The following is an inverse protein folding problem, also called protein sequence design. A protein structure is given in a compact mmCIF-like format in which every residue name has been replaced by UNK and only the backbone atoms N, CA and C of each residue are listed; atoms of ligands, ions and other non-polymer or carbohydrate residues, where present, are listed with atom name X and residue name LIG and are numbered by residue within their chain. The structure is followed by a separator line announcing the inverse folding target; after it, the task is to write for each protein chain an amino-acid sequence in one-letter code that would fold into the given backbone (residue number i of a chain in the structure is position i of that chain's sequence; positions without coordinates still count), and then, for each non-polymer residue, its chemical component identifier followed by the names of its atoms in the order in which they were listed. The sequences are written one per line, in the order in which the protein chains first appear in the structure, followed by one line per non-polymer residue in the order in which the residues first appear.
data_IF_067908191671
#
_entry.id   IF_067908191671
#
_cell.length_a   1.000
_cell.length_b   1.000
_cell.length_c   1.000
_cell.angle_alpha   90.00
_cell.angle_beta   90.00
_cell.angle_gamma   90.00
#
_symmetry.space_group_name_H-M   'P 1'
#
loop_
_entity.id
_entity.type
_entity.pdbx_description
1 polymer ?
#
# COMPACT_ATOMS: atom_id res chain seq x y z
N UNK A 1 -30.13 -20.31 19.39
CA UNK A 1 -31.20 -19.62 18.39
C UNK A 1 -30.65 -20.62 17.23
N UNK A 2 -31.25 -21.31 15.89
CA UNK A 2 -30.85 -22.10 15.31
C UNK A 2 -29.62 -20.64 14.44
N UNK A 3 -28.19 -21.45 13.76
CA UNK A 3 -27.50 -20.40 13.48
C UNK A 3 -27.88 -20.21 12.02
N UNK A 4 -27.34 -18.74 11.70
CA UNK A 4 -27.74 -18.75 9.98
C UNK A 4 -26.66 -19.13 8.98
N UNK A 5 -27.42 -19.81 8.09
CA UNK A 5 -26.63 -21.32 7.16
C UNK A 5 -26.44 -20.33 5.82
N UNK A 6 -27.20 -19.66 5.70
CA UNK A 6 -26.68 -18.90 4.22
C UNK A 6 -27.29 -17.38 4.16
N UNK A 7 -26.89 -16.90 3.42
CA UNK A 7 -27.21 -15.19 2.64
C UNK A 7 -28.32 -15.48 1.78
N UNK A 8 -29.60 -14.19 2.08
CA UNK A 8 -30.43 -14.52 0.82
C UNK A 8 -29.82 -13.28 -0.18
N UNK A 9 -30.23 -13.76 -1.40
CA UNK A 9 -29.55 -12.46 -2.39
C UNK A 9 -29.93 -10.88 -2.34
N UNK A 10 -30.70 -10.47 -1.67
CA UNK A 10 -30.62 -9.15 -0.84
C UNK A 10 -29.96 -8.75 -0.01
N UNK A 11 -29.39 -9.90 0.81
CA UNK A 11 -28.36 -10.10 1.45
C UNK A 11 -26.85 -9.75 0.64
N UNK A 12 -26.79 -10.27 0.20
CA UNK A 12 -25.56 -10.99 -0.59
C UNK A 12 -25.25 -9.42 -1.48
N UNK A 13 -26.23 -8.58 -1.90
CA UNK A 13 -26.56 -7.64 -2.88
C UNK A 13 -25.60 -6.31 -1.71
N UNK A 14 -25.64 -6.45 -0.68
CA UNK A 14 -25.34 -5.17 -0.11
C UNK A 14 -23.72 -5.66 0.62
N UNK A 15 -23.09 -6.75 0.40
CA UNK A 15 -21.69 -6.92 0.77
C UNK A 15 -21.12 -5.61 0.47
N UNK A 16 -21.03 -5.28 -1.24
CA UNK A 16 -20.21 -3.93 -2.27
C UNK A 16 -19.89 -3.20 -0.60
N UNK A 17 -21.46 -2.93 -0.56
CA UNK A 17 -21.86 -1.53 0.11
C UNK A 17 -21.22 -1.62 1.86
N UNK A 18 -21.30 -2.30 1.91
CA UNK A 18 -20.73 -2.25 3.78
C UNK A 18 -19.12 -2.34 3.72
N UNK A 19 -18.35 -2.72 2.63
CA UNK A 19 -16.93 -2.68 2.06
C UNK A 19 -16.86 -1.56 2.18
N UNK A 20 -17.00 -0.95 0.89
CA UNK A 20 -17.07 0.32 0.08
C UNK A 20 -17.53 1.43 1.86
N UNK A 21 -18.15 1.14 2.91
CA UNK A 21 -18.77 2.35 3.36
C UNK A 21 -17.56 1.89 4.48
N UNK A 22 -16.61 1.35 4.78
CA UNK A 22 -15.23 0.98 5.82
C UNK A 22 -14.37 1.39 4.89
N UNK A 23 -14.03 0.85 3.51
CA UNK A 23 -13.35 1.71 2.63
C UNK A 23 -13.13 3.64 2.94
N UNK A 24 -14.12 4.15 2.91
CA UNK A 24 -14.13 5.49 2.70
C UNK A 24 -14.36 5.83 3.92
N UNK A 25 -14.62 5.36 5.38
CA UNK A 25 -13.44 5.37 6.24
C UNK A 25 -11.89 5.45 6.20
N UNK A 26 -11.43 4.30 6.06
CA UNK A 26 -10.18 3.71 6.10
C UNK A 26 -9.57 4.57 4.91
N UNK A 27 -10.05 5.31 4.18
CA UNK A 27 -9.41 5.87 3.10
C UNK A 27 -9.71 7.74 3.04
N UNK A 28 -10.46 7.93 3.79
CA UNK A 28 -10.58 9.16 4.30
C UNK A 28 -9.64 10.29 4.51
N UNK A 29 -9.25 11.23 4.09
CA UNK A 29 -9.03 12.16 3.94
C UNK A 29 -9.09 13.32 4.99
N UNK A 30 -10.29 13.51 5.57
CA UNK A 30 -11.30 14.52 6.45
C UNK A 30 -10.05 14.59 7.80
N UNK A 31 -10.06 15.92 8.27
CA UNK A 31 -9.05 16.15 9.35
C UNK A 31 -9.71 15.67 10.88
N UNK A 32 -9.31 14.64 11.94
CA UNK A 32 -9.99 14.05 12.65
C UNK A 32 -10.51 15.74 13.79
N UNK A 33 -11.19 15.50 14.29
CA UNK A 33 -11.65 15.72 15.82
C UNK A 33 -11.12 15.74 16.75
N UNK A 34 -10.14 16.30 17.11
CA UNK A 34 -9.37 15.88 18.38
C UNK A 34 -10.21 15.62 19.53
N UNK A 35 -10.94 16.19 19.86
CA UNK A 35 -11.79 16.56 20.98
C UNK A 35 -12.84 14.90 21.29
N UNK A 36 -13.53 14.84 19.67
CA UNK A 36 -14.22 13.45 19.49
C UNK A 36 -13.40 12.26 19.69
N UNK A 37 -12.24 12.27 18.76
CA UNK A 37 -10.89 11.47 19.09
C UNK A 37 -10.82 11.15 20.43
N UNK A 38 -10.81 11.91 21.27
CA UNK A 38 -10.17 11.94 22.61
C UNK A 38 -11.27 11.13 23.67
N UNK A 39 -12.65 11.70 23.41
CA UNK A 39 -13.83 11.23 23.92
C UNK A 39 -14.19 9.76 22.96
N UNK A 40 -14.11 9.42 21.87
CA UNK A 40 -13.92 8.15 21.49
C UNK A 40 -12.76 7.35 22.03
N UNK A 41 -11.89 7.23 22.24
CA UNK A 41 -10.48 6.50 22.93
C UNK A 41 -10.57 6.48 24.36
N UNK A 42 -11.13 7.31 25.12
CA UNK A 42 -11.20 6.97 26.01
C UNK A 42 -12.73 6.26 26.38
N UNK A 43 -13.56 5.98 25.91
CA UNK A 43 -15.02 5.57 25.84
C UNK A 43 -14.05 4.13 25.66
N UNK A 44 -13.64 4.09 24.72
CA UNK A 44 -12.95 2.48 23.98
C UNK A 44 -12.45 1.60 25.41
N UNK A 45 -11.67 2.48 25.96
CA UNK A 45 -10.43 2.27 27.34
C UNK A 45 -11.25 1.39 28.78
N UNK A 46 -12.56 2.52 28.09
CA UNK A 46 -13.58 2.23 29.72
C UNK A 46 -14.40 1.41 29.81
N UNK A 47 -14.52 0.56 27.98
CA UNK A 47 -15.20 -0.81 27.99
C UNK A 47 -14.72 -1.89 28.37
N UNK A 48 -13.36 -1.49 28.39
CA UNK A 48 -12.68 -3.28 28.62
C UNK A 48 -12.39 -2.70 30.44
N UNK A 49 -12.64 -1.57 31.05
CA UNK A 49 -12.67 -1.74 32.40
C UNK A 49 -10.89 -1.46 32.80
N UNK A 50 -10.28 -0.75 31.81
CA UNK A 50 -8.61 -0.32 32.19
C UNK A 50 -8.54 1.01 32.45
N UNK A 51 -8.00 1.60 33.07
CA UNK A 51 -7.46 3.33 33.46
C UNK A 51 -7.87 3.85 32.26
N UNK A 52 -8.19 5.32 32.74
CA UNK A 52 -8.30 6.51 31.66
C UNK A 52 -6.79 6.44 31.04
N UNK A 53 -6.67 6.35 29.63
CA UNK A 53 -5.38 6.51 29.01
C UNK A 53 -5.23 8.23 28.58
N UNK A 54 -3.65 8.56 28.59
CA UNK A 54 -3.16 9.11 28.36
C UNK A 54 -3.33 9.46 26.90
N UNK A 55 -3.71 10.75 26.02
CA UNK A 55 -3.79 10.62 24.82
C UNK A 55 -2.72 11.49 24.10
N UNK A 56 -1.82 11.36 23.47
CA UNK A 56 -1.24 12.03 22.43
C UNK A 56 -1.52 12.08 20.87
N UNK A 57 -1.54 13.39 20.36
CA UNK A 57 -2.11 13.71 19.20
C UNK A 57 -0.72 14.70 18.20
N UNK A 58 -0.68 13.71 16.81
CA UNK A 58 0.52 13.81 16.08
C UNK A 58 0.19 14.55 15.08
N UNK A 59 0.47 14.77 14.31
CA UNK A 59 0.07 16.01 12.59
C UNK A 59 0.16 14.46 11.64
N UNK A 60 1.37 13.86 11.95
CA UNK A 60 1.92 12.47 11.26
C UNK A 60 2.06 11.09 11.93
N UNK A 61 2.12 10.01 11.26
CA UNK A 61 2.90 8.92 12.06
C UNK A 61 4.25 9.13 12.01
N UNK A 62 5.36 9.69 11.47
CA UNK A 62 6.48 10.66 11.31
C UNK A 62 6.99 10.99 12.26
N UNK A 63 6.11 11.97 13.05
CA UNK A 63 5.50 12.70 13.89
C UNK A 63 5.64 12.26 15.46
N UNK A 64 4.59 11.22 15.15
CA UNK A 64 4.83 9.94 16.15
C UNK A 64 5.94 9.35 16.71
N UNK A 65 6.49 8.73 15.72
CA UNK A 65 7.66 7.91 15.91
C UNK A 65 9.08 8.78 16.54
N UNK A 66 8.91 10.17 15.55
CA UNK A 66 10.15 10.56 16.39
C UNK A 66 10.01 10.65 17.64
N UNK A 67 9.05 11.52 18.05
CA UNK A 67 8.91 12.02 19.41
C UNK A 67 8.66 10.59 20.28
N UNK A 68 8.13 9.56 20.27
CA UNK A 68 7.99 8.37 20.53
C UNK A 68 8.90 7.58 21.48
N UNK A 69 10.24 7.64 20.39
CA UNK A 69 11.57 7.26 20.85
C UNK A 69 12.37 7.97 21.57
N UNK A 70 11.90 9.04 22.42
CA UNK A 70 12.53 10.03 23.51
C UNK A 70 11.56 9.33 24.62
N UNK A 71 10.52 8.71 24.65
CA UNK A 71 9.67 8.88 25.88
C UNK A 71 9.67 7.00 26.10
N UNK A 72 9.87 6.32 25.21
CA UNK A 72 9.83 4.65 25.39
C UNK A 72 10.88 4.11 25.21
N UNK A 73 11.81 3.94 25.41
CA UNK A 73 13.00 2.65 25.16
C UNK A 73 12.92 1.34 25.10
N UNK A 74 11.14 1.00 26.19
CA UNK A 74 11.16 -0.47 25.96
C UNK A 74 9.98 -0.60 25.93
N UNK A 75 9.58 -1.24 24.68
CA UNK A 75 8.09 -1.70 24.51
C UNK A 75 7.54 -2.79 24.52
N UNK A 76 6.46 -3.17 25.11
CA UNK A 76 5.70 -4.71 25.24
C UNK A 76 4.66 -4.88 23.89
N UNK A 77 4.76 -5.91 23.90
CA UNK A 77 3.44 -6.46 22.88
C UNK A 77 1.76 -6.18 23.29
N UNK A 78 1.06 -5.27 23.16
CA UNK A 78 0.18 -4.75 23.46
C UNK A 78 -1.39 -5.86 22.58
N UNK A 79 -1.66 -6.67 23.68
CA UNK A 79 -2.85 -7.64 23.41
C UNK A 79 -4.04 -7.05 23.24
N UNK A 80 -4.84 -6.53 21.84
CA UNK A 80 -5.62 -5.88 21.25
C UNK A 80 -7.04 -6.74 21.34
N UNK A 81 -7.11 -7.06 23.01
CA UNK A 81 -8.43 -8.36 23.05
C UNK A 81 -10.06 -7.68 22.76
N UNK A 82 -10.37 -6.49 22.21
CA UNK A 82 -10.88 -5.52 22.55
C UNK A 82 -12.67 -6.34 21.31
N UNK A 83 -11.49 -6.96 20.17
CA UNK A 83 -12.75 -7.26 19.10
C UNK A 83 -13.07 -8.71 19.05
N UNK A 84 -12.27 -9.82 19.76
CA UNK A 84 -12.41 -10.81 19.79
C UNK A 84 -13.88 -11.57 20.34
N UNK A 85 -14.10 -10.58 21.55
CA UNK A 85 -15.47 -11.02 22.36
C UNK A 85 -16.76 -10.72 20.87
N UNK A 86 -16.61 -9.24 20.40
CA UNK A 86 -17.91 -9.20 19.37
C UNK A 86 -17.84 -10.45 18.40
N UNK A 87 -16.37 -10.72 18.01
CA UNK A 87 -16.47 -11.63 16.57
C UNK A 87 -16.66 -12.96 17.36
N UNK A 88 -16.44 -13.43 18.72
CA UNK A 88 -16.99 -14.91 18.73
C UNK A 88 -18.10 -14.69 19.42
N UNK A 89 -19.12 -13.26 19.92
CA UNK A 89 -20.54 -13.90 20.17
C UNK A 89 -21.22 -13.58 18.61
N UNK A 90 -20.51 -13.15 17.73
CA UNK A 90 -21.26 -13.20 16.16
C UNK A 90 -20.98 -14.70 15.66
N UNK A 91 -19.42 -15.04 15.64
CA UNK A 91 -19.77 -16.41 15.10
C UNK A 91 -20.67 -17.57 15.65
N UNK A 92 -20.88 -17.51 16.77
CA UNK A 92 -21.56 -18.41 17.18
C UNK A 92 -22.91 -18.29 16.54
N UNK A 93 -23.34 -17.03 16.19
CA UNK A 93 -24.94 -17.24 15.48
C UNK A 93 -24.85 -17.35 14.19
N UNK A 94 -23.47 -17.94 13.20
CA UNK A 94 -23.30 -17.89 12.58
C UNK A 94 -22.95 -19.35 11.94
N UNK A 95 -23.28 -20.47 10.97
CA UNK A 95 -22.38 -21.50 10.41
C UNK A 95 -20.83 -21.06 10.19
N UNK A 96 -20.46 -21.69 10.44
CA UNK A 96 -18.41 -21.98 9.94
C UNK A 96 -18.34 -21.59 8.39
N UNK A 97 -19.35 -22.00 7.82
CA UNK A 97 -18.99 -21.79 6.49
C UNK A 97 -19.43 -19.96 5.97
N UNK A 98 -20.63 -19.72 6.98
CA UNK A 98 -21.45 -18.48 6.58
C UNK A 98 -19.97 -17.65 6.99
N UNK A 99 -19.72 -17.58 8.07
CA UNK A 99 -18.75 -16.94 9.01
C UNK A 99 -17.14 -16.39 7.92
N UNK A 100 -16.35 -18.01 7.26
CA UNK A 100 -15.47 -17.99 6.55
C UNK A 100 -15.71 -17.20 5.24
N UNK A 101 -16.86 -17.39 4.97
CA UNK A 101 -17.55 -16.39 3.52
C UNK A 101 -17.65 -14.84 3.46
N UNK A 102 -17.77 -14.21 5.00
CA UNK A 102 -18.20 -12.85 4.84
C UNK A 102 -16.79 -12.86 5.31
N UNK A 103 -15.92 -13.18 5.76
CA UNK A 103 -14.44 -12.72 6.17
C UNK A 103 -13.88 -12.86 4.71
N UNK A 104 -14.23 -13.71 3.98
CA UNK A 104 -13.36 -13.51 2.55
C UNK A 104 -14.03 -12.35 1.84
N UNK A 105 -15.16 -12.12 1.98
CA UNK A 105 -15.88 -10.96 1.10
C UNK A 105 -15.34 -9.13 2.04
N UNK A 106 -15.92 -9.12 3.34
CA UNK A 106 -15.85 -8.19 3.67
C UNK A 106 -14.23 -7.86 4.42
N UNK A 107 -13.41 -8.44 4.45
CA UNK A 107 -12.30 -8.26 5.44
C UNK A 107 -11.39 -8.27 4.34
N UNK A 108 -10.87 -9.05 3.97
CA UNK A 108 -9.92 -9.54 2.77
C UNK A 108 -9.21 -8.69 1.94
N UNK A 109 -10.23 -8.24 0.76
CA UNK A 109 -10.50 -7.09 0.24
C UNK A 109 -9.84 -5.99 0.55
N UNK A 110 -10.16 -5.53 2.14
CA UNK A 110 -10.24 -4.20 2.65
C UNK A 110 -8.23 -4.46 3.32
N UNK A 111 -8.08 -5.67 3.78
CA UNK A 111 -6.94 -6.31 4.33
C UNK A 111 -5.60 -5.91 3.06
N UNK A 112 -6.03 -6.49 1.91
CA UNK A 112 -5.55 -6.17 0.93
C UNK A 112 -5.04 -4.72 0.12
N UNK A 113 -5.97 -3.78 0.16
CA UNK A 113 -5.72 -2.41 0.08
C UNK A 113 -5.17 -1.81 1.24
N UNK A 114 -5.00 -1.95 2.43
CA UNK A 114 -4.49 -1.51 3.32
C UNK A 114 -3.08 -1.81 3.35
N UNK A 115 -2.80 -2.62 3.10
CA UNK A 115 -1.25 -3.40 3.26
C UNK A 115 -0.91 -2.64 1.94
N UNK A 116 -1.40 -2.53 0.64
CA UNK A 116 -0.48 -1.44 -0.36
C UNK A 116 -0.48 -0.45 -0.27
N UNK A 117 -1.03 0.11 1.14
CA UNK A 117 -0.97 1.50 1.07
C UNK A 117 0.00 1.68 2.11
N UNK A 118 -0.18 1.04 3.47
CA UNK A 118 0.63 1.16 5.04
C UNK A 118 2.35 0.60 4.13
N UNK A 119 2.74 -0.42 3.57
CA UNK A 119 4.17 -1.37 3.46
C UNK A 119 4.40 -0.49 2.74
N UNK A 120 4.73 0.79 1.61
CA UNK A 120 5.51 1.84 0.89
C UNK A 120 5.57 2.79 2.35
N UNK A 121 4.72 3.26 2.55
CA UNK A 121 4.76 4.12 4.04
C UNK A 121 5.66 3.55 5.10
N UNK A 122 5.73 2.44 5.47
CA UNK A 122 6.77 1.90 6.72
C UNK A 122 8.16 1.96 6.28
N UNK A 123 7.96 0.94 4.93
CA UNK A 123 9.22 1.07 4.21
C UNK A 123 9.99 2.76 4.41
N UNK A 124 9.56 3.83 3.88
CA UNK A 124 10.24 5.05 4.04
C UNK A 124 10.30 5.10 5.52
N UNK A 125 9.70 4.92 6.58
CA UNK A 125 9.59 5.49 7.49
C UNK A 125 10.98 4.72 8.37
N UNK A 126 10.82 3.64 7.78
CA UNK A 126 12.24 2.31 8.49
C UNK A 126 13.38 3.23 7.69
N UNK A 127 13.79 4.02 6.62
CA UNK A 127 14.95 4.49 5.98
C UNK A 127 15.19 5.97 6.92
N UNK A 128 14.22 6.46 7.51
CA UNK A 128 14.56 7.67 8.07
C UNK A 128 15.74 7.73 9.63
N UNK A 129 16.70 8.17 9.48
CA UNK A 129 17.84 7.87 10.23
C UNK A 129 17.63 8.09 11.86
N UNK A 130 16.11 9.25 12.06
CA UNK A 130 15.74 9.78 13.21
C UNK A 130 15.50 8.65 13.63
N UNK A 131 14.65 7.32 12.96
CA UNK A 131 13.57 6.82 13.83
C UNK A 131 15.03 4.92 13.84
N UNK A 132 14.87 4.66 15.27
CA UNK A 132 15.79 3.53 15.34
C UNK A 132 14.86 1.92 14.81
N UNK A 133 15.89 1.16 14.21
CA UNK A 133 15.12 -0.06 13.47
C UNK A 133 13.75 -0.30 14.33
N UNK A 134 14.48 -0.71 15.87
CA UNK A 134 13.37 -1.62 16.84
C UNK A 134 12.08 -0.60 16.74
N UNK A 135 12.10 0.31 17.28
CA UNK A 135 11.11 1.19 16.88
C UNK A 135 9.93 1.21 15.78
N UNK A 136 10.62 1.10 14.93
CA UNK A 136 9.90 0.90 13.34
C UNK A 136 9.77 -0.73 13.62
N UNK A 137 10.62 -1.36 13.85
CA UNK A 137 9.85 -2.73 13.58
C UNK A 137 8.88 -3.35 14.61
N UNK A 138 8.83 -2.36 16.06
CA UNK A 138 7.42 -3.14 16.92
C UNK A 138 6.68 -2.04 16.32
N UNK A 139 6.51 -0.60 16.09
CA UNK A 139 5.28 0.11 15.16
C UNK A 139 4.80 -0.88 14.10
N UNK A 140 5.30 -1.72 13.39
CA UNK A 140 5.33 -1.98 12.08
C UNK A 140 3.43 -3.57 12.35
N UNK A 141 4.34 -4.08 13.59
CA UNK A 141 3.33 -5.32 14.45
C UNK A 141 1.70 -4.60 15.10
N UNK A 142 2.35 -3.16 15.82
CA UNK A 142 1.15 -2.83 16.70
C UNK A 142 0.43 -1.44 15.93
N UNK A 143 0.89 -1.00 15.13
CA UNK A 143 0.34 0.10 14.14
C UNK A 143 -0.68 -0.38 13.25
N UNK A 144 -1.72 -1.07 13.31
CA UNK A 144 -2.74 -1.85 12.26
C UNK A 144 -3.65 -1.26 12.73
N UNK A 145 -4.28 -0.11 12.12
CA UNK A 145 -5.40 0.69 12.07
C UNK A 145 -6.50 -0.34 10.99
N UNK A 146 -5.31 -0.89 10.23
CA UNK A 146 -6.81 -2.06 9.10
C UNK A 146 -7.14 -3.08 9.86
N UNK A 147 -6.46 -3.31 11.00
CA UNK A 147 -7.50 -4.46 11.68
C UNK A 147 -8.69 -4.27 12.80
N UNK A 148 -8.85 -3.09 12.75
CA UNK A 148 -10.16 -2.51 13.17
C UNK A 148 -11.21 -2.18 11.87
N UNK A 149 -10.59 -1.36 11.25
CA UNK A 149 -11.38 -1.31 10.59
C UNK A 149 -12.44 -2.22 9.16
N UNK A 150 -11.65 -3.34 9.34
CA UNK A 150 -12.32 -4.58 8.69
C UNK A 150 -13.62 -5.60 9.22
N UNK A 151 -12.83 -5.49 10.55
CA UNK A 151 -13.41 -6.16 11.70
C UNK A 151 -14.81 -5.07 11.89
N UNK A 152 -14.77 -4.19 11.97
CA UNK A 152 -16.10 -2.98 11.89
C UNK A 152 -16.57 -3.54 10.68
N UNK A 153 -16.03 -3.65 9.81
CA UNK A 153 -17.23 -3.70 8.18
C UNK A 153 -17.72 -5.36 8.29
N UNK A 154 -17.44 -6.65 8.86
CA UNK A 154 -17.71 -7.31 9.39
C UNK A 154 -19.16 -7.44 10.25
N UNK A 155 -18.83 -6.83 11.39
CA UNK A 155 -19.71 -6.62 12.44
C UNK A 155 -20.82 -5.40 11.99
N UNK A 156 -20.52 -4.86 11.82
CA UNK A 156 -21.36 -4.16 11.19
C UNK A 156 -22.45 -4.90 10.04
N UNK A 157 -22.55 -5.66 9.35
CA UNK A 157 -22.89 -6.20 8.00
C UNK A 157 -23.52 -7.26 8.91
N UNK A 158 -23.11 -8.32 10.14
CA UNK A 158 -23.96 -9.00 11.22
C UNK A 158 -24.65 -8.37 11.59
N UNK A 159 -25.01 -7.54 12.62
CA UNK A 159 -25.77 -6.20 13.50
C UNK A 159 -26.74 -5.78 12.51
N UNK A 160 -26.66 -5.05 11.27
CA UNK A 160 -27.72 -4.36 10.81
C UNK A 160 -28.14 -5.05 9.56
N UNK A 161 -27.42 -6.03 8.65
CA UNK A 161 -27.87 -6.87 7.83
C UNK A 161 -28.79 -8.15 8.29
N UNK A 162 -27.69 -9.32 9.00
CA UNK A 162 -28.33 -10.31 9.70
C UNK A 162 -29.35 -10.25 10.39
N UNK A 163 -29.20 -9.29 11.64
CA UNK A 163 -30.04 -8.77 12.78
C UNK A 163 -29.40 -9.43 13.96
N UNK A 164 -28.35 -10.20 13.79
CA UNK A 164 -27.24 -10.68 14.58
C UNK A 164 -27.84 -9.83 15.77
N UNK A 165 -28.21 -11.05 17.19
CA UNK A 165 -27.83 -10.54 18.65
C UNK A 165 -26.67 -10.04 19.11
N UNK A 166 -26.46 -8.75 20.38
CA UNK A 166 -26.22 -8.19 21.01
C UNK A 166 -26.60 -7.87 22.04
N UNK A 167 -25.66 -8.50 23.32
CA UNK A 167 -26.71 -7.83 24.06
C UNK A 167 -26.40 -6.48 25.12
N UNK A 168 -26.58 -5.93 25.89
CA UNK A 168 -26.29 -4.61 26.02
C UNK A 168 -24.84 -4.11 26.30
N UNK A 169 -24.39 -4.89 27.05
CA UNK A 169 -22.48 -4.89 27.05
C UNK A 169 -22.22 -4.73 25.52
N UNK A 170 -21.78 -5.85 25.08
CA UNK A 170 -21.83 -5.97 23.60
C UNK A 170 -22.12 -4.63 22.64
N UNK A 171 -23.66 -3.96 22.51
CA UNK A 171 -23.97 -3.08 22.10
C UNK A 171 -23.07 -1.66 22.27
N UNK A 172 -23.01 -1.70 23.30
CA UNK A 172 -21.80 -0.53 23.90
C UNK A 172 -20.63 -0.29 23.73
N UNK A 173 -19.91 -1.74 23.38
CA UNK A 173 -18.96 -1.79 23.10
C UNK A 173 -18.51 -1.52 21.48
N UNK A 174 -19.93 -2.05 21.00
CA UNK A 174 -20.44 -2.13 19.26
C UNK A 174 -20.32 -0.48 18.90
N UNK A 175 -20.71 0.46 19.70
CA UNK A 175 -21.15 1.72 19.60
C UNK A 175 -19.78 2.47 19.58
N UNK A 176 -19.21 1.76 20.23
CA UNK A 176 -17.93 2.68 21.52
C UNK A 176 -16.82 2.42 19.72
N UNK A 177 -16.61 1.25 19.71
CA UNK A 177 -15.95 1.22 18.57
C UNK A 177 -16.04 1.45 17.35
N UNK A 178 -17.77 1.96 16.70
CA UNK A 178 -17.95 2.85 15.50
C UNK A 178 -17.13 3.70 15.62
N UNK A 179 -17.75 4.32 16.89
CA UNK A 179 -17.53 5.98 17.42
C UNK A 179 -15.38 5.70 17.15
N UNK A 180 -14.75 5.15 17.62
CA UNK A 180 -13.99 5.28 17.65
C UNK A 180 -12.87 4.71 15.91
N UNK A 181 -13.30 4.00 15.10
CA UNK A 181 -12.86 3.94 13.95
C UNK A 181 -13.37 5.21 12.93
N UNK A 182 -14.55 5.96 13.72
CA UNK A 182 -14.76 7.22 13.02
C UNK A 182 -14.23 7.89 13.19
N UNK A 183 -14.01 8.57 13.90
CA UNK A 183 -13.52 10.12 14.87
C UNK A 183 -12.03 9.67 14.91
N UNK A 184 -11.27 8.72 14.79
CA UNK A 184 -9.30 8.78 15.18
C UNK A 184 -9.31 8.38 13.92
N UNK A 185 -7.65 9.04 13.38
CA UNK A 185 -6.87 8.91 12.15
C UNK A 185 -5.84 7.72 12.70
N UNK A 186 -5.57 7.72 12.31
CA UNK A 186 -4.18 6.71 12.32
C UNK A 186 -3.58 6.51 13.98
N UNK A 187 -3.49 5.35 14.30
CA UNK A 187 -3.14 5.10 15.61
C UNK A 187 -2.79 3.94 16.33
N UNK A 188 -1.97 4.70 17.61
CA UNK A 188 -1.33 3.49 18.23
C UNK A 188 -1.11 3.37 19.60
N UNK A 189 -1.30 2.30 19.81
CA UNK A 189 -1.24 1.70 21.32
C UNK A 189 0.12 1.83 22.69
N UNK A 190 0.16 2.21 23.85
CA UNK A 190 0.76 1.57 24.37
C UNK A 190 -0.16 1.02 25.76
N UNK A 191 0.56 -0.31 25.99
CA UNK A 191 0.17 -0.82 27.47
C UNK A 191 1.39 -0.87 28.19
N UNK A 192 1.88 -0.95 29.03
CA UNK A 192 2.79 -0.89 30.27
C UNK A 192 1.71 -1.44 31.44
N UNK A 193 2.70 -2.02 32.55
CA UNK A 193 1.95 -2.40 33.27
C UNK A 193 2.13 -1.06 34.57
N UNK A 194 2.47 0.04 34.05
CA UNK A 194 2.03 1.50 35.06
C UNK A 194 1.44 2.53 33.85
N UNK A 195 1.68 2.44 32.66
CA UNK A 195 0.72 3.44 31.75
C UNK A 195 0.05 2.81 30.97
N UNK A 196 -1.10 3.51 30.38
CA UNK A 196 -2.19 3.48 29.78
C UNK A 196 -2.00 4.88 28.47
N UNK A 197 -1.60 4.34 26.85
CA UNK A 197 -0.86 5.56 26.48
C UNK A 197 -1.56 5.08 24.69
N UNK A 198 -2.46 6.15 24.52
CA UNK A 198 -2.00 6.35 23.28
C UNK A 198 -2.17 7.51 22.04
N UNK A 199 -1.46 6.61 20.89
CA UNK A 199 -1.21 7.65 20.01
C UNK A 199 -2.09 7.74 19.01
N UNK A 200 -2.27 9.33 18.32
CA UNK A 200 -3.78 9.90 17.74
C UNK A 200 -2.90 10.19 16.86
N UNK A 201 -2.59 9.73 15.61
CA UNK A 201 -2.42 10.93 14.65
C UNK A 201 -3.24 11.31 13.41
N UNK A 202 -2.77 12.16 12.77
CA UNK A 202 -3.95 12.91 11.94
C UNK A 202 -4.12 12.02 10.63
N UNK A 203 -5.07 12.22 10.07
CA UNK A 203 -5.38 11.72 8.76
C UNK A 203 -4.44 12.26 7.87
N UNK A 204 -3.72 12.14 6.70
CA UNK A 204 -2.99 12.18 5.84
C UNK A 204 -4.51 13.35 5.26
N UNK A 205 -3.79 14.55 4.45
CA UNK A 205 -4.61 15.90 3.81
C UNK A 205 -5.14 15.37 2.21
N UNK A 206 -4.05 14.62 1.86
CA UNK A 206 -3.71 13.66 0.16
C UNK A 206 -3.58 11.96 0.50
N UNK A 207 -4.09 11.39 -0.56
CA UNK A 207 -4.52 10.31 -0.60
C UNK A 207 -4.77 10.25 -1.93
N UNK A 208 -3.75 9.57 -2.82
CA UNK A 208 -4.11 9.80 -4.55
C UNK A 208 -3.40 7.82 -5.26
N UNK A 209 -4.32 7.45 -5.53
CA UNK A 209 -4.23 6.09 -6.18
C UNK A 209 -4.95 5.81 -7.76
N UNK A 210 -4.05 5.10 -7.99
CA UNK A 210 -4.44 4.63 -9.58
C UNK A 210 -6.09 4.06 -9.88
N UNK A 211 -5.88 3.50 -10.92
CA UNK A 211 -6.88 2.44 -11.33
C UNK A 211 -7.00 1.36 -10.74
N UNK A 212 -5.97 0.38 -10.19
CA UNK A 212 -5.91 -0.15 -9.64
C UNK A 212 -5.99 -0.48 -7.95
N UNK A 213 -5.88 0.36 -7.61
CA UNK A 213 -5.70 1.32 -6.09
C UNK A 213 -4.46 1.04 -5.89
N UNK A 214 -3.77 1.19 -6.46
CA UNK A 214 -2.10 1.35 -6.16
C UNK A 214 -1.72 2.91 -5.78
N UNK A 215 -0.73 3.53 -5.03
CA UNK A 215 -0.51 4.94 -4.11
C UNK A 215 0.08 5.18 -5.95
N UNK A 216 -0.42 6.15 -6.23
CA UNK A 216 0.04 6.72 -7.56
C UNK A 216 -0.44 8.70 -7.34
N UNK A 217 1.15 9.10 -7.53
CA UNK A 217 0.83 10.91 -8.07
C UNK A 217 1.86 10.77 -9.50
N UNK A 218 1.46 12.04 -10.15
CA UNK A 218 2.08 12.51 -10.70
C UNK A 218 2.95 13.99 -10.77
N UNK A 219 3.74 14.35 -10.60
CA UNK A 219 4.71 15.44 -9.66
C UNK A 219 4.40 15.78 -8.23
N UNK A 220 3.45 15.49 -7.81
CA UNK A 220 2.98 16.01 -6.29
C UNK A 220 3.07 13.98 -5.81
N UNK A 221 2.70 14.30 -4.39
CA UNK A 221 2.96 13.32 -3.40
C UNK A 221 1.59 12.41 -3.32
N UNK A 222 1.67 10.89 -3.91
CA UNK A 222 0.70 10.18 -2.91
C UNK A 222 -0.22 10.07 -1.96
N UNK A 223 1.00 10.26 -0.68
CA UNK A 223 0.31 10.82 0.63
C UNK A 223 1.04 11.82 0.83
N UNK A 224 -0.05 12.79 1.52
CA UNK A 224 1.04 14.04 2.35
C UNK A 224 -0.12 14.10 3.61
N UNK A 225 0.86 14.03 4.49
CA UNK A 225 0.50 15.23 6.22
C UNK A 225 0.45 16.29 6.19
N UNK A 226 -0.29 16.41 6.98
CA UNK A 226 -0.15 18.12 7.79
C UNK A 226 0.62 18.87 8.41
N UNK A 227 1.77 18.25 8.50
CA UNK A 227 3.25 18.80 8.78
C UNK A 227 3.88 18.70 7.68
N UNK A 228 3.30 18.17 6.11
CA UNK A 228 4.51 18.07 5.36
C UNK A 228 4.93 17.18 5.08
N UNK A 229 5.12 15.91 5.86
CA UNK A 229 5.61 14.05 5.52
C UNK A 229 4.54 13.92 4.56
N UNK A 230 5.41 13.88 3.04
CA UNK A 230 4.85 13.07 1.91
C UNK A 230 6.17 11.72 1.56
N UNK A 231 4.93 11.30 1.07
CA UNK A 231 5.43 9.73 0.10
C UNK A 231 5.14 10.02 -1.04
N UNK A 232 6.02 10.13 -2.58
CA UNK A 232 5.90 9.97 -3.63
C UNK A 232 5.73 8.29 -4.04
N UNK A 233 4.70 8.13 -4.88
CA UNK A 233 4.48 7.11 -5.50
C UNK A 233 4.19 7.05 -6.90
N UNK A 234 4.97 5.85 -7.53
CA UNK A 234 3.98 5.80 -9.09
C UNK A 234 3.70 4.44 -9.41
N UNK A 235 2.55 4.10 -9.48
CA UNK A 235 1.97 2.78 -9.59
C UNK A 235 2.45 1.77 -8.94
N UNK A 236 2.16 2.23 -7.47
CA UNK A 236 2.51 1.25 -6.22
C UNK A 236 4.25 1.63 -6.24
N UNK A 237 4.84 1.82 -7.08
CA UNK A 237 6.55 2.01 -6.43
C UNK A 237 6.84 3.15 -5.63
N UNK A 238 7.46 3.42 -4.53
CA UNK A 238 7.49 4.12 -3.81
C UNK A 238 8.91 5.35 -4.70
N UNK A 239 9.12 6.77 -5.00
CA UNK A 239 9.85 7.36 -5.16
C UNK A 239 10.41 8.31 -4.61
N UNK A 240 11.97 8.35 -4.86
CA UNK A 240 12.80 9.49 -3.54
C UNK A 240 12.05 10.65 -4.23
N UNK A 241 11.95 11.83 -3.70
CA UNK A 241 11.46 13.34 -3.95
C UNK A 241 12.07 14.18 -5.10
N UNK A 242 12.98 13.65 -5.60
CA UNK A 242 13.73 14.41 -6.79
C UNK A 242 13.08 13.70 -8.13
N UNK A 243 12.41 12.57 -7.78
CA UNK A 243 11.28 11.76 -8.91
C UNK A 243 9.73 12.02 -8.86
N UNK A 244 9.80 12.13 -7.96
CA UNK A 244 7.67 12.46 -6.99
C UNK A 244 7.51 13.82 -7.54
N UNK A 245 8.43 15.01 -7.32
CA UNK A 245 8.36 16.23 -7.44
C UNK A 245 8.02 16.69 -9.43
N UNK A 246 8.72 15.79 -9.92
CA UNK A 246 8.67 15.76 -11.55
C UNK A 246 7.32 14.97 -12.15
N UNK A 247 7.00 15.26 -13.39
CA UNK A 247 6.14 14.81 -14.13
C UNK A 247 6.74 13.82 -14.79
N UNK A 248 6.31 12.25 -15.46
CA UNK A 248 7.15 11.64 -15.74
C UNK A 248 7.92 12.06 -17.21
N UNK A 249 7.33 12.78 -18.19
CA UNK A 249 8.05 12.83 -19.35
C UNK A 249 9.25 14.01 -19.34
N UNK A 250 9.33 14.04 -18.12
CA UNK A 250 10.59 15.00 -17.25
C UNK A 250 11.40 14.16 -16.66
N UNK A 251 11.14 13.08 -16.51
CA UNK A 251 12.27 12.25 -15.68
C UNK A 251 13.79 12.07 -16.80
N UNK A 252 14.60 11.70 -16.38
CA UNK A 252 15.90 11.63 -17.56
C UNK A 252 16.47 10.71 -17.34
N UNK A 253 17.15 10.49 -18.67
CA UNK A 253 17.74 8.81 -18.17
C UNK A 253 19.47 8.82 -17.67
N UNK A 254 19.38 10.00 -17.45
CA UNK A 254 21.36 10.30 -16.76
C UNK A 254 20.97 9.49 -15.14
N UNK A 255 19.24 9.44 -14.59
CA UNK A 255 19.19 9.22 -13.29
C UNK A 255 19.52 7.55 -13.56
N UNK A 256 19.58 6.85 -14.03
CA UNK A 256 19.67 5.54 -14.45
C UNK A 256 21.32 5.13 -14.12
N UNK A 257 22.38 5.93 -14.00
CA UNK A 257 23.69 5.56 -13.86
C UNK A 257 23.60 5.95 -12.71
N UNK A 258 23.12 6.29 -12.18
CA UNK A 258 22.76 7.25 -10.28
C UNK A 258 22.29 7.05 -9.67
N UNK A 259 21.31 5.43 -9.81
CA UNK A 259 20.20 5.05 -9.01
C UNK A 259 20.90 3.28 -8.54
N UNK A 260 20.76 3.36 -7.45
CA UNK A 260 21.52 1.76 -7.47
C UNK A 260 20.29 0.91 -6.70
N UNK A 261 19.32 1.06 -6.97
CA UNK A 261 18.24 0.48 -6.22
C UNK A 261 17.74 -0.02 -8.18
N UNK A 262 17.31 -1.41 -7.73
CA UNK A 262 17.28 -1.85 -8.75
C UNK A 262 15.80 -2.04 -9.63
N UNK A 263 14.87 -1.88 -8.68
CA UNK A 263 13.59 -1.58 -8.63
C UNK A 263 13.10 -0.34 -9.50
N UNK A 264 13.70 0.82 -8.67
CA UNK A 264 13.46 2.39 -8.99
C UNK A 264 14.36 2.23 -10.80
N UNK A 265 15.34 1.76 -10.82
CA UNK A 265 15.75 1.10 -11.93
C UNK A 265 15.08 1.05 -13.14
N UNK A 266 14.62 -0.20 -13.16
CA UNK A 266 13.47 -1.00 -13.95
C UNK A 266 12.55 -0.15 -13.94
N UNK A 267 12.02 0.89 -12.67
CA UNK A 267 11.00 2.07 -13.41
C UNK A 267 11.00 2.90 -14.15
N UNK A 268 12.22 3.61 -13.88
CA UNK A 268 12.86 4.58 -14.87
C UNK A 268 12.68 4.42 -15.97
N UNK A 269 13.18 2.76 -16.05
CA UNK A 269 13.82 2.32 -17.85
C UNK A 269 12.16 2.37 -18.04
N UNK A 270 11.24 1.81 -17.51
CA UNK A 270 9.57 1.42 -18.14
C UNK A 270 9.02 2.70 -18.64
N UNK A 271 9.28 4.29 -17.74
CA UNK A 271 8.50 5.30 -17.56
C UNK A 271 9.33 5.95 -18.44
N UNK A 272 10.70 6.55 -18.77
CA UNK A 272 11.40 6.85 -19.85
C UNK A 272 11.21 6.20 -21.40
N UNK A 273 10.99 4.93 -21.54
CA UNK A 273 10.73 3.98 -22.33
C UNK A 273 12.89 3.45 -22.86
N UNK A 274 12.62 2.46 -23.32
CA UNK A 274 14.14 2.29 -23.99
C UNK A 274 14.74 3.29 -25.20
N UNK A 275 13.61 3.80 -26.20
CA UNK A 275 14.41 4.33 -27.36
C UNK A 275 14.56 5.74 -26.60
N UNK A 276 14.25 6.28 -25.71
CA UNK A 276 14.47 7.30 -25.05
C UNK A 276 15.99 7.14 -24.61
N UNK A 277 15.77 6.40 -23.53
CA UNK A 277 17.26 6.22 -23.07
C UNK A 277 18.26 5.81 -23.72
N UNK A 278 18.18 5.11 -24.62
CA UNK A 278 18.78 4.87 -25.77
C UNK A 278 19.83 6.04 -26.53
N UNK A 279 18.98 6.61 -26.70
CA UNK A 279 19.17 8.47 -27.40
C UNK A 279 19.71 9.23 -26.36
N UNK A 280 19.22 9.59 -25.33
CA UNK A 280 19.63 10.57 -24.22
C UNK A 280 21.17 9.78 -23.46
N UNK A 281 21.21 8.51 -23.74
CA UNK A 281 22.58 7.80 -23.39
C UNK A 281 23.47 7.27 -24.47
N UNK A 282 23.42 7.85 -25.38
CA UNK A 282 24.06 7.81 -26.98
C UNK A 282 24.10 6.23 -26.67
N UNK A 283 23.20 4.95 -26.84
CA UNK A 283 23.54 3.87 -26.55
C UNK A 283 24.68 3.46 -28.20
N UNK A 284 25.10 2.62 -28.25
CA UNK A 284 26.66 2.05 -29.49
C UNK A 284 25.54 1.27 -30.44
N UNK A 285 25.27 1.72 -31.20
CA UNK A 285 25.37 0.17 -32.30
C UNK A 285 26.15 -0.43 -32.74
N UNK A 286 25.55 -1.87 -32.10
CA UNK A 286 26.41 -3.08 -32.00
C UNK A 286 26.15 -3.64 -33.78
N UNK A 287 25.14 -4.10 -33.96
CA UNK A 287 24.76 -4.43 -35.52
C UNK A 287 23.47 -4.22 -35.59
N UNK A 288 23.29 -4.17 -37.24
CA UNK A 288 21.86 -3.90 -37.75
C UNK A 288 21.26 -5.16 -38.73
N UNK A 289 20.26 -5.71 -38.43
CA UNK A 289 19.42 -6.36 -39.36
C UNK A 289 18.21 -6.55 -40.02
N UNK A 290 17.67 -5.54 -41.16
CA UNK A 290 16.07 -5.35 -41.40
C UNK A 290 16.26 -3.74 -40.83
N UNK A 291 14.94 -4.24 -40.18
CA UNK A 291 14.36 -3.76 -38.81
C UNK A 291 14.64 -3.67 -37.47
N UNK A 292 15.57 -4.11 -37.42
CA UNK A 292 16.33 -4.96 -35.85
C UNK A 292 17.43 -4.02 -35.65
N UNK A 293 17.95 -3.72 -34.83
CA UNK A 293 19.14 -2.63 -34.30
C UNK A 293 19.62 -3.46 -32.63
N UNK A 294 20.84 -4.24 -33.09
CA UNK A 294 21.51 -4.39 -31.65
C UNK A 294 22.39 -3.21 -31.55
N UNK A 295 21.60 -2.36 -29.93
CA UNK A 295 22.47 -1.77 -29.44
C UNK A 295 23.28 -2.18 -27.94
N UNK A 296 23.77 -1.29 -27.71
CA UNK A 296 24.77 -1.12 -25.95
C UNK A 296 24.87 0.11 -25.28
N UNK A 297 24.55 0.26 -24.50
CA UNK A 297 24.95 1.30 -23.22
C UNK A 297 25.91 0.29 -22.58
N UNK A 298 27.17 1.22 -22.73
CA UNK A 298 28.29 0.65 -21.75
C UNK A 298 28.51 1.77 -20.95
N UNK A 299 27.82 1.91 -19.62
CA UNK A 299 28.38 2.94 -18.81
C UNK A 299 27.78 1.64 -17.75
N UNK A 300 27.97 2.17 -16.82
CA UNK A 300 27.94 1.46 -14.99
C UNK A 300 26.35 1.43 -14.46
N UNK A 301 25.78 1.64 -15.45
CA UNK A 301 24.66 1.79 -14.89
C UNK A 301 23.79 0.24 -14.40
N UNK A 302 23.90 -0.79 -15.14
CA UNK A 302 23.89 -2.24 -14.15
C UNK A 302 25.40 -2.61 -14.27
N UNK A 303 25.18 -3.91 -13.43
CA UNK A 303 26.37 -4.88 -12.79
C UNK A 303 27.10 -5.43 -14.77
N UNK A 304 26.11 -5.60 -15.63
CA UNK A 304 26.57 -5.98 -16.53
C UNK A 304 25.92 -4.90 -17.80
N UNK A 305 26.58 -4.43 -18.75
CA UNK A 305 26.38 -3.77 -20.33
C UNK A 305 24.85 -4.05 -20.64
N UNK A 306 23.95 -3.17 -20.38
CA UNK A 306 22.82 -3.06 -21.24
C UNK A 306 23.10 -3.53 -22.30
N UNK A 307 22.32 -4.44 -23.19
CA UNK A 307 22.15 -4.61 -24.64
C UNK A 307 20.63 -4.83 -24.56
N UNK A 308 20.57 -3.87 -25.60
CA UNK A 308 18.97 -3.93 -26.15
C UNK A 308 18.68 -4.55 -27.94
N UNK A 309 17.90 -5.01 -28.14
CA UNK A 309 16.94 -4.86 -29.09
C UNK A 309 15.78 -4.10 -29.21
N UNK A 310 16.72 -2.82 -30.42
CA UNK A 310 15.75 -1.86 -31.13
C UNK A 310 14.57 -2.21 -32.42
N UNK A 311 13.31 -2.58 -32.29
CA UNK A 311 12.89 -2.69 -33.45
C UNK A 311 11.57 -1.37 -33.96
N UNK A 312 11.65 -1.37 -35.42
CA UNK A 312 10.91 -0.30 -35.72
C UNK A 312 9.28 -1.21 -36.09
N UNK A 313 8.24 -0.76 -35.50
CA UNK A 313 6.82 -1.15 -36.09
C UNK A 313 6.49 -0.79 -37.38
N UNK A 314 6.65 -1.74 -38.60
CA UNK A 314 6.22 -1.23 -39.87
C UNK A 314 4.93 -1.14 -40.26
N UNK A 315 4.07 -0.97 -39.47
CA UNK A 315 2.69 -0.46 -39.52
C UNK A 315 2.77 1.35 -38.84
N UNK A 316 3.20 0.95 -37.65
CA UNK A 316 2.94 2.45 -37.05
C UNK A 316 3.96 3.28 -36.47
N UNK A 317 5.39 2.79 -36.93
CA UNK A 317 6.57 3.80 -37.08
C UNK A 317 6.74 3.61 -35.33
N UNK A 318 6.22 2.67 -34.21
CA UNK A 318 6.28 2.68 -33.10
C UNK A 318 8.01 1.98 -33.15
N UNK A 319 8.36 2.73 -32.35
CA UNK A 319 9.70 1.86 -31.43
C UNK A 319 9.85 1.04 -30.46
N UNK A 320 10.19 0.00 -30.41
CA UNK A 320 9.86 -1.16 -29.59
C UNK A 320 11.90 -1.21 -28.78
N UNK A 321 11.74 -1.41 -27.75
CA UNK A 321 13.44 -1.55 -27.44
C UNK A 321 13.33 -2.84 -26.44
N UNK A 322 13.61 -3.81 -26.30
CA UNK A 322 13.94 -5.17 -25.75
C UNK A 322 14.74 -5.13 -25.04
N UNK A 323 15.33 -5.64 -23.64
CA UNK A 323 16.48 -5.95 -23.37
C UNK A 323 16.81 -7.29 -23.75
N UNK A 324 17.98 -7.85 -23.93
CA UNK A 324 18.62 -9.13 -24.54
C UNK A 324 19.99 -9.38 -23.86
N UNK A 325 20.33 -10.68 -23.69
CA UNK A 325 21.53 -10.99 -22.61
C UNK A 325 22.79 -10.29 -23.62
N UNK A 326 23.80 -9.96 -22.55
CA UNK A 326 24.92 -8.93 -22.92
C UNK A 326 26.03 -9.86 -23.82
N UNK A 327 25.62 -11.43 -24.47
CA UNK A 327 26.22 -12.33 -24.91
C UNK A 327 25.92 -12.16 -26.18
N UNK A 328 24.85 -11.72 -26.62
CA UNK A 328 24.27 -11.31 -28.34
C UNK A 328 25.29 -10.96 -28.91
N UNK A 329 25.07 -11.79 -30.31
CA UNK A 329 26.22 -10.95 -31.49
C UNK A 329 26.06 -10.17 -32.43
N UNK A 330 24.81 -10.68 -32.43
CA UNK A 330 24.11 -10.09 -33.84
C UNK A 330 22.22 -9.58 -33.20
N UNK A 331 21.75 -8.08 -34.65
CA UNK A 331 20.38 -7.89 -34.29
C UNK A 331 19.84 -9.28 -34.49
N UNK A 332 20.38 -10.30 -35.52
CA UNK A 332 19.50 -11.60 -35.95
C UNK A 332 19.70 -12.21 -34.57
N UNK A 333 20.86 -12.49 -33.93
CA UNK A 333 20.71 -13.33 -32.80
C UNK A 333 19.60 -13.13 -31.76
N UNK A 334 19.68 -11.85 -31.60
CA UNK A 334 18.68 -11.35 -30.43
C UNK A 334 17.84 -11.14 -30.85
N UNK A 335 17.01 -11.50 -31.95
CA UNK A 335 16.00 -11.55 -32.61
C UNK A 335 15.23 -12.61 -32.68
N UNK A 336 15.99 -13.98 -32.70
CA UNK A 336 15.92 -15.34 -32.59
C UNK A 336 15.66 -15.90 -31.35
N UNK A 337 16.23 -15.28 -30.19
CA UNK A 337 16.17 -15.57 -29.01
C UNK A 337 15.27 -14.78 -28.28
N UNK A 338 14.55 -13.69 -28.73
CA UNK A 338 13.13 -13.24 -28.64
C UNK A 338 12.01 -13.91 -29.01
N UNK A 339 12.51 -15.17 -29.88
CA UNK A 339 11.09 -15.11 -30.48
C UNK A 339 11.70 -16.62 -30.22
N UNK A 340 11.72 -17.23 -28.72
CA UNK A 340 12.23 -18.79 -28.67
C UNK A 340 12.77 -19.39 -29.75
N UNK A 341 13.91 -18.63 -30.08
CA UNK A 341 14.63 -19.98 -31.08
C UNK A 341 13.58 -19.60 -32.18
N UNK A 342 12.67 -19.12 -32.69
CA UNK A 342 12.35 -19.13 -34.62
C UNK A 342 13.32 -17.95 -35.01
N UNK A 343 13.62 -18.27 -36.33
CA UNK A 343 14.39 -17.67 -36.96
C UNK A 343 13.65 -16.31 -37.61
N UNK A 344 13.94 -15.30 -38.11
CA UNK A 344 13.17 -14.34 -38.46
C UNK A 344 12.27 -14.06 -39.58
N UNK A 345 13.23 -15.17 -40.29
CA UNK A 345 12.54 -15.07 -41.89
C UNK A 345 12.28 -16.21 -42.01
N UNK A 346 11.14 -16.91 -40.65
CA UNK A 346 10.31 -17.96 -40.68
C UNK A 346 8.88 -17.23 -40.15
N UNK A 347 8.89 -15.86 -40.03
CA UNK A 347 8.00 -15.52 -39.57
C UNK A 347 6.77 -15.77 -40.51
N UNK A 348 5.77 -16.12 -39.94
CA UNK A 348 4.67 -16.52 -41.02
C UNK A 348 3.75 -15.02 -41.09
N UNK A 349 3.89 -13.92 -39.73
CA UNK A 349 3.31 -12.84 -40.01
C UNK A 349 4.36 -11.87 -38.91
N UNK A 350 4.48 -10.85 -39.59
CA UNK A 350 5.34 -9.84 -38.60
C UNK A 350 4.11 -8.06 -38.71
N UNK A 351 3.60 -8.41 -37.25
CA UNK A 351 2.81 -7.50 -37.06
C UNK A 351 3.93 -6.46 -36.03
#
# INVERSE_FOLDING_TARGET
MSQIDKLTPEQEALIPLYREKWWAIALSTEPIDRQKAASAAKAAYALHGDDEPEILFFDSLYAALKDINDYFPNWGESEGDLFYILEDTLKEQLSDSLHYELYDQLLDPLCELLHELWKPLLNQLYQQPEIPHEVADNFVHDVNPQYWLFQCSFIDFCVSVLNCSLDQSEQSQWEGLQSFAKNCGWMYYFFDEDTSLICVCDRPIKLSFDQDYRLHAEAEPAIQFGDGYSLYSHHGVTLPEKYGTLPPHQWQAQWLLEEDNAELRRLLIQVIGYARVCQELQAEQLDFWQKYTLLKIDNDVDIEPIYLLKMTCPSTGFIHALRVPPDMKSAREAIRWVNWGIDPEEFGVQT
#
